data_IF_475251656870
#
_entry.id   IF_475251656870
#
_cell.length_a   1.000
_cell.length_b   1.000
_cell.length_c   1.000
_cell.angle_alpha   90.00
_cell.angle_beta   90.00
_cell.angle_gamma   90.00
#
_symmetry.space_group_name_H-M   'P 1'
#
loop_
_entity.id
_entity.type
_entity.pdbx_description
1 polymer ?
#
# COMPACT_ATOMS: atom_id res chain seq x y z
N UNK A 1 -1.66 31.90 4.26
CA UNK A 1 -0.53 31.40 4.59
C UNK A 1 0.28 30.57 3.89
N UNK A 2 1.85 31.02 4.21
CA UNK A 2 2.87 30.10 3.03
C UNK A 2 3.58 29.18 3.68
N UNK A 3 3.61 27.80 2.63
CA UNK A 3 4.07 26.20 3.19
C UNK A 3 4.46 26.01 1.86
N UNK A 4 5.72 25.15 2.08
CA UNK A 4 6.37 24.61 0.94
C UNK A 4 5.58 23.49 0.13
N UNK A 5 4.51 22.90 0.92
CA UNK A 5 3.59 21.96 -0.46
C UNK A 5 2.20 21.95 0.52
N UNK A 6 1.81 21.85 -0.41
CA UNK A 6 0.18 21.45 -0.24
C UNK A 6 -0.07 19.58 -0.58
N UNK A 7 -0.87 19.54 0.49
CA UNK A 7 -0.87 17.75 -0.03
C UNK A 7 -2.20 17.36 -0.31
N UNK A 8 -2.70 16.78 -0.83
CA UNK A 8 -4.38 16.20 -1.38
C UNK A 8 -4.59 15.13 -1.14
N UNK A 9 -5.21 14.78 0.06
CA UNK A 9 -5.36 13.23 0.77
C UNK A 9 -4.31 12.83 1.43
N UNK A 10 -5.37 12.37 2.60
CA UNK A 10 -4.27 11.91 3.86
C UNK A 10 -4.74 10.44 3.67
N UNK A 11 -4.54 9.54 2.82
CA UNK A 11 -4.32 8.18 2.88
C UNK A 11 -3.04 7.77 2.91
N UNK A 12 -2.39 6.37 2.47
CA UNK A 12 -1.13 5.87 2.97
C UNK A 12 -0.02 6.76 2.46
N UNK A 13 -0.52 7.00 1.29
CA UNK A 13 0.74 7.92 0.26
C UNK A 13 0.63 8.97 0.96
N UNK A 14 -0.37 9.62 1.37
CA UNK A 14 0.07 11.57 1.74
C UNK A 14 0.39 11.35 3.19
N UNK A 15 -0.05 10.52 3.96
CA UNK A 15 0.91 10.15 4.96
C UNK A 15 2.42 9.86 5.26
N UNK A 16 2.61 8.71 4.57
CA UNK A 16 4.34 8.10 4.64
C UNK A 16 5.24 10.08 3.49
N UNK A 17 4.67 10.30 2.64
CA UNK A 17 4.76 11.71 1.96
C UNK A 17 5.01 12.78 3.08
N UNK A 18 3.79 13.52 3.87
CA UNK A 18 3.97 14.44 4.67
C UNK A 18 4.99 14.11 5.86
N UNK A 19 4.92 13.18 6.32
CA UNK A 19 6.00 12.43 6.97
C UNK A 19 7.95 12.71 6.79
N UNK A 20 8.06 12.30 5.67
CA UNK A 20 9.00 12.49 4.83
C UNK A 20 8.95 14.48 4.66
N UNK A 21 8.14 15.14 4.50
CA UNK A 21 8.01 16.58 4.26
C UNK A 21 8.44 16.79 6.14
N UNK A 22 8.21 16.56 6.75
CA UNK A 22 8.16 16.57 8.14
C UNK A 22 9.62 16.41 8.85
N UNK A 23 10.15 15.20 8.17
CA UNK A 23 11.53 14.98 8.50
C UNK A 23 12.72 16.02 8.19
N UNK A 24 12.30 16.51 7.08
CA UNK A 24 13.16 17.19 6.10
C UNK A 24 12.70 19.03 6.39
N UNK A 25 11.90 19.21 7.45
CA UNK A 25 11.44 20.26 8.23
C UNK A 25 10.83 21.58 6.98
N UNK A 26 10.48 20.76 6.33
CA UNK A 26 9.61 21.62 5.20
C UNK A 26 8.30 21.47 5.42
N UNK A 27 7.49 22.76 5.72
CA UNK A 27 6.34 23.57 5.70
C UNK A 27 5.11 22.39 4.57
N UNK A 28 4.22 22.15 5.17
CA UNK A 28 2.76 21.86 4.43
C UNK A 28 1.82 22.23 4.89
N UNK A 29 0.65 21.87 4.07
CA UNK A 29 -0.83 21.36 4.60
C UNK A 29 -1.34 19.90 4.20
N UNK A 30 -2.24 19.58 4.65
CA UNK A 30 -2.93 18.32 3.99
C UNK A 30 -3.82 18.95 3.96
N UNK A 31 -5.04 18.51 2.75
CA UNK A 31 -6.25 18.74 2.63
C UNK A 31 -6.91 17.18 2.57
N UNK A 32 -7.77 17.15 3.12
CA UNK A 32 -8.23 15.54 3.66
C UNK A 32 -9.68 15.48 3.66
N UNK A 33 -9.97 15.05 2.25
CA UNK A 33 -11.98 14.65 2.35
C UNK A 33 -12.54 13.72 3.50
N UNK A 34 -13.17 14.51 4.58
CA UNK A 34 -13.61 13.23 5.79
C UNK A 34 -14.78 12.51 5.04
N UNK A 35 -15.43 12.86 4.13
CA UNK A 35 -16.69 11.95 3.53
C UNK A 35 -16.19 10.69 2.69
N UNK A 36 -14.35 10.87 2.14
CA UNK A 36 -14.10 9.74 0.98
C UNK A 36 -13.49 8.45 2.00
N UNK A 37 -14.18 7.48 1.46
CA UNK A 37 -13.20 6.05 2.24
C UNK A 37 -12.58 6.37 1.39
N UNK A 38 -11.55 5.70 2.25
CA UNK A 38 -9.73 5.66 1.86
C UNK A 38 -9.82 3.97 1.62
N UNK A 39 -8.89 3.75 0.48
CA UNK A 39 -8.46 2.02 0.52
C UNK A 39 -7.44 2.26 2.04
N UNK A 40 -6.53 2.84 2.19
CA UNK A 40 -5.73 2.73 3.06
C UNK A 40 -7.02 2.50 4.68
N UNK A 41 -8.21 2.47 4.92
CA UNK A 41 -8.80 2.29 5.84
C UNK A 41 -9.33 0.81 5.87
N UNK A 42 -9.47 0.28 5.23
CA UNK A 42 -9.58 -0.96 4.59
C UNK A 42 -8.60 -2.09 4.11
N UNK A 43 -7.50 -1.45 4.15
CA UNK A 43 -6.00 -2.55 3.72
C UNK A 43 -5.69 -3.32 5.16
N UNK A 44 -4.78 -4.54 4.44
CA UNK A 44 -5.01 -5.35 5.75
C UNK A 44 -3.52 -4.97 6.51
N UNK A 45 -3.12 -3.96 5.72
CA UNK A 45 -1.76 -4.20 6.09
C UNK A 45 -0.66 -5.05 5.93
N UNK A 46 -0.98 -6.01 5.19
CA UNK A 46 0.02 -7.55 4.94
C UNK A 46 1.35 -7.25 4.45
N UNK A 47 2.54 -7.18 4.67
CA UNK A 47 3.48 -7.26 4.21
C UNK A 47 4.40 -8.90 3.55
N UNK A 48 4.36 -8.59 2.42
CA UNK A 48 4.83 -9.80 1.30
C UNK A 48 5.81 -9.05 0.61
N UNK A 49 6.81 -9.68 0.96
CA UNK A 49 8.21 -9.61 0.32
C UNK A 49 8.00 -10.46 -1.55
N UNK A 50 7.56 -11.03 -1.80
CA UNK A 50 7.20 -12.29 -2.86
C UNK A 50 5.94 -12.39 -3.54
N UNK A 51 5.95 -12.66 -4.58
CA UNK A 51 4.45 -12.75 -5.69
C UNK A 51 4.78 -13.75 -6.08
N UNK A 52 3.59 -14.61 -4.99
CA UNK A 52 3.83 -16.18 -4.82
C UNK A 52 2.93 -16.70 -6.19
N UNK A 53 2.39 -16.38 -6.83
CA UNK A 53 2.16 -16.54 -7.98
C UNK A 53 3.00 -17.06 -9.25
N UNK A 54 4.23 -16.36 -9.22
CA UNK A 54 5.34 -16.34 -9.90
C UNK A 54 6.80 -16.76 -8.97
N UNK A 55 6.02 -16.83 -7.87
CA UNK A 55 7.61 -16.96 -6.85
C UNK A 55 8.30 -16.39 -6.98
N UNK A 56 8.41 -14.57 -7.06
CA UNK A 56 9.53 -13.75 -7.75
C UNK A 56 9.69 -13.12 -6.52
N UNK A 57 10.58 -12.18 -6.38
CA UNK A 57 11.37 -11.19 -5.70
C UNK A 57 9.65 -10.20 -5.92
N UNK A 58 9.07 -9.17 -5.13
CA UNK A 58 8.57 -8.36 -4.86
C UNK A 58 9.12 -6.88 -5.87
N UNK A 59 8.20 -5.97 -6.27
CA UNK A 59 9.32 -4.73 -7.17
C UNK A 59 10.32 -4.12 -6.13
N UNK A 60 11.50 -4.04 -6.45
CA UNK A 60 12.26 -3.02 -5.06
C UNK A 60 12.31 -3.50 -4.15
N UNK A 61 11.97 -4.93 -4.00
CA UNK A 61 11.99 -5.42 -2.36
C UNK A 61 13.30 -5.26 -1.59
N UNK A 62 14.55 -5.62 -2.22
CA UNK A 62 15.75 -5.40 -1.39
C UNK A 62 16.12 -4.17 -0.98
N UNK A 63 15.59 -3.07 -1.71
CA UNK A 63 16.04 -1.42 -1.14
C UNK A 63 14.51 -1.01 -0.40
N UNK A 64 13.10 -1.91 -1.04
CA UNK A 64 12.44 -1.40 -0.06
C UNK A 64 12.17 -1.60 1.33
N UNK A 65 12.31 -2.70 1.67
CA UNK A 65 12.16 -3.63 2.82
C UNK A 65 12.70 -3.11 3.73
N UNK A 66 14.18 -2.46 4.14
CA UNK A 66 14.75 -1.78 4.76
C UNK A 66 14.57 -1.09 5.55
N UNK A 67 13.86 0.18 4.23
CA UNK A 67 13.45 1.42 4.28
C UNK A 67 11.98 1.52 4.98
N UNK A 68 11.24 0.23 4.72
CA UNK A 68 9.87 0.43 5.30
C UNK A 68 10.20 -0.25 6.88
N UNK A 69 11.07 -1.01 6.80
CA UNK A 69 10.88 -0.93 8.73
C UNK A 69 11.29 0.10 9.13
N UNK A 70 12.97 0.80 9.00
CA UNK A 70 12.98 1.59 9.28
C UNK A 70 12.11 2.80 9.82
N UNK A 71 11.41 2.92 8.40
CA UNK A 71 10.16 4.36 9.05
C UNK A 71 9.26 3.92 9.24
N UNK A 72 8.45 2.47 9.45
CA UNK A 72 7.64 2.53 10.17
C UNK A 72 8.11 2.23 11.88
N UNK A 73 9.52 2.15 12.05
CA UNK A 73 10.03 2.15 13.54
C UNK A 73 9.56 3.49 14.11
N UNK A 74 10.34 4.25 12.77
CA UNK A 74 10.59 6.12 13.58
C UNK A 74 9.23 6.74 13.23
N UNK A 75 8.30 6.16 12.81
CA UNK A 75 6.42 6.72 12.81
C UNK A 75 6.10 5.91 14.38
N UNK A 76 6.19 4.52 14.38
CA UNK A 76 6.12 4.04 16.03
C UNK A 76 6.47 5.51 17.23
N UNK A 77 7.93 5.42 17.19
CA UNK A 77 8.80 6.13 17.92
C UNK A 77 7.69 7.90 17.84
N UNK A 78 7.97 8.43 16.87
CA UNK A 78 7.18 9.89 16.38
C UNK A 78 5.23 10.28 16.80
N UNK A 79 4.55 8.68 16.84
CA UNK A 79 3.21 8.68 17.44
C UNK A 79 2.91 8.13 18.89
N UNK A 80 3.87 7.73 19.03
CA UNK A 80 4.02 6.59 20.62
C UNK A 80 3.01 5.73 20.42
N UNK A 81 2.65 5.10 19.39
CA UNK A 81 2.08 3.76 18.94
C UNK A 81 2.35 2.54 18.32
N UNK A 82 2.31 1.46 18.85
CA UNK A 82 3.16 0.12 18.18
C UNK A 82 1.71 0.45 16.83
N UNK A 83 2.16 0.50 15.65
CA UNK A 83 1.81 -0.01 14.50
C UNK A 83 2.16 -1.11 14.02
N UNK A 84 3.68 -1.56 13.41
CA UNK A 84 4.27 -2.38 12.91
C UNK A 84 4.58 -3.91 13.41
N UNK A 85 4.22 -4.87 13.22
CA UNK A 85 4.32 -6.34 13.97
C UNK A 85 4.77 -6.79 12.81
N UNK A 86 6.43 -7.61 12.54
CA UNK A 86 6.86 -8.23 11.75
C UNK A 86 6.99 -9.09 12.39
N UNK A 87 6.25 -10.04 11.58
CA UNK A 87 6.26 -11.81 11.74
C UNK A 87 6.33 -12.80 10.39
N UNK A 88 5.99 -13.76 10.70
CA UNK A 88 6.39 -14.81 9.40
C UNK A 88 4.76 -15.17 8.99
N UNK A 89 4.73 -15.19 7.71
CA UNK A 89 3.65 -16.05 6.93
C UNK A 89 3.98 -17.63 6.26
N UNK A 90 3.08 -18.39 6.83
CA UNK A 90 2.92 -19.52 6.19
C UNK A 90 1.99 -19.80 5.16
N UNK A 91 2.89 -19.82 4.17
CA UNK A 91 2.02 -20.65 2.82
C UNK A 91 1.80 -21.90 2.96
N UNK A 92 0.41 -22.39 2.46
CA UNK A 92 0.11 -23.84 2.44
C UNK A 92 0.52 -23.81 0.91
N UNK A 93 1.23 -25.37 0.91
CA UNK A 93 1.74 -25.71 -0.12
C UNK A 93 0.86 -26.55 -0.68
N UNK A 94 0.54 -27.22 -1.82
CA UNK A 94 0.22 -28.74 -2.44
C UNK A 94 1.14 -29.66 -1.72
N UNK A 95 0.35 -30.66 -2.40
CA UNK A 95 0.91 -32.19 -1.81
C UNK A 95 2.87 -32.07 -2.56
N UNK A 96 2.91 -31.69 -4.01
CA UNK A 96 3.65 -32.11 -4.90
C UNK A 96 4.63 -30.64 -5.21
N UNK A 97 3.93 -29.52 -3.77
CA UNK A 97 4.57 -28.12 -3.81
C UNK A 97 5.93 -27.75 -3.08
N UNK A 98 6.20 -28.94 -2.33
CA UNK A 98 7.23 -28.80 -1.65
C UNK A 98 8.80 -28.65 -2.78
N UNK A 99 8.41 -29.09 -3.47
CA UNK A 99 10.12 -29.81 -4.26
C UNK A 99 9.71 -28.27 -5.31
N UNK A 100 8.45 -28.20 -5.90
CA UNK A 100 8.71 -26.67 -6.23
C UNK A 100 9.07 -25.50 -5.38
N UNK A 101 8.46 -25.24 -4.56
CA UNK A 101 8.75 -24.43 -3.59
C UNK A 101 10.73 -24.13 -3.76
N UNK A 102 11.24 -25.33 -3.28
CA UNK A 102 12.93 -25.41 -3.23
C UNK A 102 13.74 -25.00 -4.55
N UNK A 103 12.97 -25.76 -5.52
CA UNK A 103 13.41 -25.00 -6.87
C UNK A 103 13.35 -23.66 -6.96
N UNK A 104 12.29 -23.09 -6.89
CA UNK A 104 11.94 -21.55 -7.46
C UNK A 104 12.45 -20.70 -6.14
N UNK A 105 12.94 -21.17 -4.96
CA UNK A 105 13.97 -20.05 -3.95
C UNK A 105 14.79 -20.06 -4.61
N UNK A 106 15.45 -21.06 -5.02
CA UNK A 106 17.05 -20.77 -5.44
C UNK A 106 16.97 -20.49 -6.82
N UNK A 107 16.01 -20.83 -7.86
CA UNK A 107 16.52 -20.00 -9.20
C UNK A 107 15.93 -18.55 -9.37
N UNK A 108 14.92 -18.73 -8.32
CA UNK A 108 14.50 -16.50 -8.09
C UNK A 108 15.71 -16.20 -6.93
N UNK A 109 16.34 -16.44 -6.38
CA UNK A 109 17.39 -16.08 -5.43
C UNK A 109 16.70 -15.72 -4.09
N UNK A 110 15.66 -16.00 -3.85
CA UNK A 110 14.87 -15.72 -2.85
C UNK A 110 14.83 -16.02 -1.15
N UNK A 111 16.27 -16.90 -0.93
CA UNK A 111 16.78 -17.08 0.05
C UNK A 111 17.00 -16.01 1.10
N UNK A 112 16.84 -15.00 1.18
CA UNK A 112 16.67 -13.74 2.04
C UNK A 112 15.30 -13.34 2.54
N UNK A 113 14.41 -13.99 2.19
CA UNK A 113 13.26 -13.61 2.32
C UNK A 113 12.34 -14.65 2.77
N UNK A 114 12.75 -15.80 2.11
CA UNK A 114 11.87 -17.31 2.67
C UNK A 114 13.07 -18.86 3.09
N UNK A 115 12.45 -19.00 3.62
CA UNK A 115 13.15 -20.57 4.12
C UNK A 115 13.62 -21.49 2.79
N UNK A 116 14.38 -22.12 2.41
CA UNK A 116 14.51 -23.31 1.26
C UNK A 116 13.68 -24.44 1.73
N UNK A 117 13.96 -25.00 2.58
CA UNK A 117 13.27 -26.43 2.90
C UNK A 117 11.73 -26.07 3.30
N UNK A 118 10.78 -26.30 3.14
CA UNK A 118 8.88 -26.44 3.78
C UNK A 118 9.46 -27.05 4.81
N UNK A 119 7.92 -26.28 5.96
CA UNK A 119 8.24 -26.47 7.20
C UNK A 119 7.18 -27.73 7.54
N UNK A 120 7.49 -28.62 7.58
CA UNK A 120 6.90 -29.71 7.88
C UNK A 120 6.31 -29.87 9.71
N UNK A 121 6.91 -29.24 10.11
CA UNK A 121 6.68 -29.40 11.75
C UNK A 121 5.25 -28.29 12.19
N UNK A 122 5.14 -26.91 11.32
CA UNK A 122 4.57 -26.16 11.61
C UNK A 122 3.22 -26.93 12.03
N UNK A 123 2.41 -26.84 12.50
CA UNK A 123 1.30 -27.57 13.66
C UNK A 123 0.51 -26.36 13.81
N UNK A 124 -1.18 -26.54 13.56
CA UNK A 124 -1.98 -25.99 14.36
C UNK A 124 -3.39 -26.78 13.98
N UNK A 125 -3.95 -27.20 15.51
CA UNK A 125 -5.24 -28.17 15.28
C UNK A 125 -6.08 -27.51 14.15
N UNK A 126 -6.41 -26.45 14.26
CA UNK A 126 -7.19 -25.56 13.68
C UNK A 126 -7.17 -25.65 11.98
N UNK A 127 -6.02 -25.21 11.83
CA UNK A 127 -5.62 -25.34 10.28
C UNK A 127 -5.86 -26.87 9.29
N UNK A 128 -6.66 -26.61 8.58
CA UNK A 128 -6.67 -28.06 7.66
C UNK A 128 -6.08 -28.09 6.35
N UNK A 129 -4.78 -28.44 6.84
CA UNK A 129 -3.78 -28.77 5.71
C UNK A 129 -2.98 -30.45 6.09
N UNK A 130 -3.26 -30.91 5.29
CA UNK A 130 -2.12 -32.61 5.24
C UNK A 130 -0.56 -32.32 4.74
N UNK A 131 -0.15 -30.94 4.24
CA UNK A 131 0.79 -31.44 3.41
C UNK A 131 1.83 -30.19 3.70
N UNK A 132 2.36 -29.74 3.42
CA UNK A 132 3.51 -28.27 4.26
C UNK A 132 3.31 -27.07 4.25
N UNK A 133 4.44 -26.64 4.98
CA UNK A 133 4.19 -25.01 4.52
C UNK A 133 5.44 -24.69 3.92
N UNK A 134 5.48 -23.02 2.98
CA UNK A 134 6.18 -22.37 2.77
C UNK A 134 6.48 -21.13 3.40
N UNK A 135 7.71 -21.10 4.22
CA UNK A 135 8.12 -20.55 4.90
C UNK A 135 8.92 -18.97 4.55
N UNK A 136 7.89 -17.65 4.61
CA UNK A 136 7.96 -16.31 4.44
C UNK A 136 8.76 -15.75 5.28
N UNK A 137 10.19 -15.73 6.00
CA UNK A 137 10.65 -14.68 7.03
C UNK A 137 10.27 -13.76 7.62
N UNK A 138 10.40 -13.31 6.46
CA UNK A 138 10.26 -11.43 6.36
C UNK A 138 9.17 -10.86 5.77
N UNK A 139 7.75 -11.10 7.01
CA UNK A 139 6.38 -10.68 6.55
C UNK A 139 6.08 -9.74 7.75
N UNK A 140 5.02 -9.71 8.06
CA UNK A 140 4.19 -8.84 9.03
C UNK A 140 3.19 -8.31 8.69
N UNK A 141 2.74 -6.97 9.32
CA UNK A 141 1.46 -6.36 9.19
C UNK A 141 1.51 -5.09 10.03
N UNK A 142 1.13 -3.89 9.11
CA UNK A 142 1.17 -2.42 9.37
C UNK A 142 0.01 -2.48 9.70
N UNK A 143 -0.79 -1.53 11.43
CA UNK A 143 -1.61 -1.07 11.26
C UNK A 143 -2.02 0.61 10.39
N UNK A 144 -2.09 0.08 9.09
CA UNK A 144 -2.87 1.16 8.39
C UNK A 144 -3.66 2.49 8.79
N UNK A 145 -4.67 1.59 9.78
CA UNK A 145 -5.79 2.92 9.92
C UNK A 145 -5.06 3.06 10.97
N UNK A 146 -4.73 2.50 11.86
CA UNK A 146 -4.24 3.02 13.33
C UNK A 146 -2.98 4.04 13.03
N UNK A 147 -2.34 4.16 12.37
CA UNK A 147 -1.25 4.88 11.54
C UNK A 147 -2.03 6.10 10.91
N UNK A 148 -3.08 6.02 9.98
CA UNK A 148 -3.26 7.11 9.57
C UNK A 148 -3.76 8.02 10.50
N UNK A 149 -4.75 7.55 11.45
CA UNK A 149 -5.06 8.08 12.90
C UNK A 149 -4.66 8.87 13.73
N UNK A 150 -3.39 7.99 14.00
CA UNK A 150 -2.72 8.91 14.96
C UNK A 150 -1.76 10.00 14.31
N UNK A 151 -1.24 10.11 12.67
CA UNK A 151 -0.58 10.79 11.96
C UNK A 151 -1.78 11.97 11.96
N UNK A 152 -2.71 11.89 11.50
CA UNK A 152 -4.12 12.66 11.58
C UNK A 152 -4.15 13.82 12.74
N UNK A 153 -4.11 13.28 14.25
CA UNK A 153 -4.14 13.89 15.37
C UNK A 153 -3.13 15.01 15.25
N UNK A 154 -1.52 14.30 14.94
CA UNK A 154 -0.41 14.98 14.95
C UNK A 154 -0.23 16.57 14.32
N UNK A 155 -0.84 15.79 13.16
CA UNK A 155 -1.26 17.23 11.67
C UNK A 155 -2.33 17.84 12.59
N UNK A 156 -3.34 17.74 12.96
CA UNK A 156 -4.26 18.55 13.81
C UNK A 156 -3.67 19.55 14.83
N UNK A 157 -2.56 18.83 15.62
CA UNK A 157 -2.14 19.84 17.01
C UNK A 157 -1.03 20.58 16.15
N UNK A 158 -0.38 20.83 14.82
CA UNK A 158 0.35 21.27 14.09
C UNK A 158 -0.47 22.44 13.42
N UNK A 159 -1.70 22.61 13.22
CA UNK A 159 -2.79 22.94 12.22
C UNK A 159 -2.34 22.88 10.67
N UNK A 160 -1.64 21.60 10.80
CA UNK A 160 -1.34 21.28 9.31
C UNK A 160 -2.01 20.42 8.49
N UNK A 161 -3.75 20.16 8.85
CA UNK A 161 -4.84 19.62 8.32
C UNK A 161 -5.58 20.26 7.98
N UNK A 162 -6.43 20.53 7.01
CA UNK A 162 -7.93 20.82 6.62
C UNK A 162 -8.91 19.67 6.02
N UNK A 163 -9.78 19.39 7.02
CA UNK A 163 -10.66 18.18 6.61
C UNK A 163 -11.74 18.78 5.72
N UNK A 164 -11.51 18.55 4.95
CA UNK A 164 -12.71 19.45 3.32
C UNK A 164 -11.73 18.85 2.02
N UNK A 165 -12.84 18.74 1.37
CA UNK A 165 -13.18 18.26 -0.25
C UNK A 165 -12.14 19.47 -1.09
N UNK A 166 -11.21 19.09 -1.74
CA UNK A 166 -10.54 19.57 -2.25
C UNK A 166 -11.01 19.96 -3.61
N UNK A 167 -11.20 21.09 -4.06
CA UNK A 167 -12.04 21.86 -5.18
C UNK A 167 -10.83 22.26 -6.01
N UNK A 168 -10.43 21.43 -7.50
CA UNK A 168 -9.42 21.86 -8.24
C UNK A 168 -9.67 23.05 -8.84
N UNK A 169 -11.32 23.45 -9.21
CA UNK A 169 -11.19 24.77 -9.51
C UNK A 169 -10.94 26.05 -9.01
N UNK A 170 -10.53 25.87 -7.86
CA UNK A 170 -10.24 27.22 -7.31
C UNK A 170 -8.45 27.27 -7.22
N UNK A 171 -8.15 26.24 -7.57
CA UNK A 171 -6.15 26.46 -7.74
C UNK A 171 -6.14 27.11 -8.46
N UNK A 172 -5.29 28.42 -8.17
CA UNK A 172 -4.80 29.14 -9.26
C UNK A 172 -3.25 28.97 -9.17
N UNK A 173 -2.87 28.60 -10.74
CA UNK A 173 -1.33 28.14 -11.12
C UNK A 173 -0.60 29.73 -11.26
N UNK A 174 0.32 29.70 -10.74
CA UNK A 174 1.33 31.02 -11.00
C UNK A 174 2.98 30.43 -11.32
N UNK A 175 3.86 31.10 -11.69
CA UNK A 175 4.82 30.85 -12.57
C UNK A 175 5.62 29.96 -11.71
N UNK A 176 5.56 30.03 -10.33
CA UNK A 176 6.48 29.54 -9.33
C UNK A 176 5.90 28.88 -7.85
N UNK A 177 4.63 29.18 -8.03
CA UNK A 177 4.23 28.76 -6.96
C UNK A 177 1.98 28.50 -7.61
N UNK A 178 1.45 28.14 -6.09
CA UNK A 178 0.41 27.95 -6.32
C UNK A 178 -0.77 28.21 -4.97
N UNK A 179 -1.87 28.52 -5.64
CA UNK A 179 -2.87 29.32 -4.37
C UNK A 179 -3.88 28.60 -4.71
N UNK A 180 -4.32 28.20 -3.55
CA UNK A 180 -5.49 27.53 -2.83
C UNK A 180 -6.03 28.03 -1.70
N UNK A 181 -7.22 28.58 -1.90
CA UNK A 181 -7.90 29.53 -1.20
C UNK A 181 -6.85 30.44 -0.57
N UNK A 182 -6.45 30.40 0.84
CA UNK A 182 -5.88 31.34 1.58
C UNK A 182 -4.20 30.59 1.85
N UNK A 183 -4.00 29.58 1.36
CA UNK A 183 -2.85 28.73 0.91
C UNK A 183 -1.57 28.91 -0.15
N UNK A 184 -0.51 29.48 0.26
CA UNK A 184 0.16 29.70 -1.30
C UNK A 184 1.42 28.87 -0.73
N UNK A 185 1.38 27.73 -1.67
CA UNK A 185 2.76 26.65 -2.14
C UNK A 185 3.55 26.98 -3.40
N UNK A 186 4.60 26.19 -2.42
CA UNK A 186 5.61 25.94 -3.88
C UNK A 186 4.94 24.99 -4.92
N UNK A 187 4.91 24.18 -4.06
CA UNK A 187 3.94 22.75 -4.96
C UNK A 187 2.53 22.63 -4.17
N UNK A 188 1.59 21.35 -5.01
CA UNK A 188 0.68 20.96 -4.82
C UNK A 188 1.08 19.33 -5.34
N UNK A 189 0.74 18.32 -4.43
CA UNK A 189 0.98 17.17 -4.35
C UNK A 189 -0.52 16.23 -4.03
N UNK A 190 -1.07 15.43 -5.45
CA UNK A 190 -2.04 14.82 -5.05
C UNK A 190 -1.77 13.29 -4.69
N UNK A 191 -2.55 12.94 -3.89
CA UNK A 191 -2.11 11.73 -2.97
C UNK A 191 -3.44 11.28 -3.05
N UNK A 192 -4.37 11.14 -3.67
CA UNK A 192 -5.83 10.96 -3.53
C UNK A 192 -6.36 9.18 -3.92
N UNK A 193 -5.45 8.34 -4.10
CA UNK A 193 -5.30 6.94 -4.15
C UNK A 193 -6.65 6.75 -5.59
N UNK A 194 -7.83 5.92 -4.99
CA UNK A 194 -8.46 5.78 -6.23
C UNK A 194 -9.01 6.94 -6.89
N UNK A 195 -9.44 8.07 -6.31
CA UNK A 195 -10.47 8.99 -6.40
C UNK A 195 -9.17 9.80 -8.15
N UNK A 196 -7.84 9.64 -7.72
CA UNK A 196 -6.87 10.45 -9.01
C UNK A 196 -7.39 9.95 -10.06
N UNK A 197 -8.01 8.79 -10.21
CA UNK A 197 -8.62 8.55 -12.22
C UNK A 197 -9.86 10.09 -12.58
N UNK A 198 -10.18 10.64 -11.25
CA UNK A 198 -10.90 11.88 -11.95
C UNK A 198 -10.23 12.80 -11.59
N UNK A 199 -9.46 13.37 -11.08
CA UNK A 199 -8.48 14.73 -11.31
C UNK A 199 -8.12 14.94 -12.71
N UNK A 200 -8.14 16.66 -12.89
CA UNK A 200 -8.71 17.19 -14.16
C UNK A 200 -6.85 17.03 -14.71
N UNK A 201 -6.05 16.82 -13.62
CA UNK A 201 -4.53 16.82 -14.26
C UNK A 201 -3.60 15.64 -14.36
N UNK A 202 -4.49 14.60 -14.15
CA UNK A 202 -3.85 13.06 -14.45
C UNK A 202 -4.84 12.52 -15.49
N UNK A 203 -5.82 13.10 -16.29
CA UNK A 203 -6.49 12.34 -17.04
C UNK A 203 -6.01 11.61 -18.22
N UNK A 204 -4.60 11.68 -18.31
CA UNK A 204 -3.98 10.83 -19.30
C UNK A 204 -3.25 9.41 -18.72
N UNK A 205 -3.13 9.61 -17.10
CA UNK A 205 -2.41 8.23 -16.52
C UNK A 205 -3.59 7.33 -16.25
N UNK A 206 -3.05 6.11 -16.93
CA UNK A 206 -3.81 4.46 -17.38
C UNK A 206 -4.21 3.95 -15.80
N UNK A 207 -5.15 4.63 -14.98
CA UNK A 207 -5.65 3.73 -13.70
C UNK A 207 -5.99 2.59 -14.17
N UNK A 208 -5.86 1.39 -13.47
CA UNK A 208 -6.54 0.42 -13.04
C UNK A 208 -6.79 -0.59 -12.11
N UNK A 209 -7.83 0.24 -11.43
CA UNK A 209 -8.08 0.19 -9.84
C UNK A 209 -8.86 -1.35 -9.96
N UNK A 210 -9.00 -1.94 -8.76
CA UNK A 210 -9.25 -3.21 -8.32
C UNK A 210 -9.91 -2.74 -7.15
N UNK A 211 -11.20 -3.50 -7.07
CA UNK A 211 -11.87 -3.76 -6.09
C UNK A 211 -11.39 -4.91 -4.62
N UNK A 212 -11.54 -4.69 -3.47
CA UNK A 212 -11.30 -5.95 -2.47
C UNK A 212 -12.01 -5.83 -1.52
N UNK A 213 -12.73 -7.29 -1.34
CA UNK A 213 -13.53 -7.09 0.24
C UNK A 213 -12.25 -8.22 1.54
N UNK A 214 -12.65 -7.60 2.56
CA UNK A 214 -11.95 -8.81 3.17
C UNK A 214 -12.85 -8.61 4.60
N UNK A 215 -12.83 -9.54 5.58
CA UNK A 215 -13.77 -10.03 6.59
C UNK A 215 -12.99 -9.72 7.96
N UNK A 216 -13.61 -9.53 8.81
CA UNK A 216 -12.71 -9.68 10.48
C UNK A 216 -13.67 -10.57 11.21
N UNK A 217 -13.14 -11.65 11.49
CA UNK A 217 -13.57 -12.93 11.63
C UNK A 217 -13.53 -12.99 13.66
N UNK A 218 -14.38 -13.06 14.25
CA UNK A 218 -13.89 -13.75 15.79
C UNK A 218 -13.39 -15.57 15.58
N UNK A 219 -12.71 -15.77 15.72
CA UNK A 219 -12.37 -17.33 16.38
C UNK A 219 -11.83 -17.93 17.01
N UNK A 220 -12.47 -17.98 18.07
CA UNK A 220 -12.13 -18.66 19.43
C UNK A 220 -11.67 -20.25 19.40
N UNK A 221 -10.02 -19.92 19.77
CA UNK A 221 -9.42 -21.40 20.14
C UNK A 221 -8.46 -21.63 18.44
N UNK A 222 -8.32 -20.65 18.30
CA UNK A 222 -7.33 -20.84 16.32
C UNK A 222 -5.92 -20.07 16.63
N UNK A 223 -5.86 -19.48 17.55
CA UNK A 223 -4.16 -19.40 18.31
C UNK A 223 -3.31 -19.67 17.31
N UNK A 224 -3.55 -18.44 16.15
CA UNK A 224 -2.43 -18.20 14.99
C UNK A 224 -1.45 -17.10 15.76
N UNK A 225 -0.19 -17.30 15.55
CA UNK A 225 0.31 -16.19 15.60
C UNK A 225 1.44 -16.04 14.85
N UNK A 226 1.15 -16.67 13.44
CA UNK A 226 1.62 -16.25 11.63
C UNK A 226 0.63 -15.80 11.08
N UNK A 227 0.95 -15.39 9.71
CA UNK A 227 -0.39 -15.08 8.66
C UNK A 227 -0.19 -16.68 8.21
N UNK A 228 -1.19 -17.38 8.13
CA UNK A 228 -1.48 -17.85 6.89
C UNK A 228 -1.89 -17.45 5.86
N UNK A 229 -1.62 -18.08 4.84
CA UNK A 229 -1.69 -18.19 2.99
C UNK A 229 -2.16 -19.01 2.56
N UNK A 230 -3.27 -19.23 1.82
CA UNK A 230 -3.67 -20.33 1.31
C UNK A 230 -4.64 -19.38 0.02
N UNK A 231 -5.61 -20.21 -0.07
CA UNK A 231 -6.67 -19.12 -1.40
C UNK A 231 -7.09 -17.71 -0.74
N UNK A 232 -7.28 -17.55 0.11
CA UNK A 232 -7.43 -16.52 1.42
C UNK A 232 -6.30 -16.00 2.09
N UNK A 233 -5.84 -15.25 2.62
CA UNK A 233 -4.59 -15.18 3.95
C UNK A 233 -5.75 -15.01 5.18
N UNK A 234 -5.59 -15.53 6.30
CA UNK A 234 -5.76 -14.97 7.43
C UNK A 234 -4.93 -14.98 8.52
N UNK A 235 -5.06 -13.76 8.85
CA UNK A 235 -4.04 -12.58 9.68
C UNK A 235 -4.15 -12.58 11.12
N UNK A 236 -3.73 -13.10 11.95
CA UNK A 236 -4.25 -11.99 13.20
C UNK A 236 -4.28 -10.56 13.54
N UNK A 237 -5.60 -9.92 14.24
CA UNK A 237 -5.35 -8.62 14.20
C UNK A 237 -5.56 -8.51 15.90
N UNK A 238 -5.69 -9.42 16.70
CA UNK A 238 -6.42 -9.42 18.02
C UNK A 238 -6.68 -10.27 18.64
N UNK A 239 -6.51 -10.47 20.29
CA UNK A 239 -7.38 -12.01 20.63
C UNK A 239 -8.60 -12.20 19.88
N UNK A 240 -8.49 -13.93 19.36
CA UNK A 240 -9.50 -14.69 18.61
C UNK A 240 -9.90 -13.58 17.63
N UNK A 241 -9.56 -12.60 17.05
CA UNK A 241 -9.74 -11.89 15.72
C UNK A 241 -8.77 -11.38 14.95
N UNK A 242 -9.28 -11.99 13.67
CA UNK A 242 -8.60 -12.03 12.61
C UNK A 242 -9.42 -12.01 11.32
N UNK A 243 -8.35 -11.24 10.33
CA UNK A 243 -8.73 -10.45 9.42
C UNK A 243 -8.40 -11.65 8.05
N UNK A 244 -9.68 -11.55 7.27
CA UNK A 244 -9.37 -12.74 6.14
C UNK A 244 -9.74 -12.38 4.88
N UNK A 245 -8.79 -12.21 3.85
CA UNK A 245 -9.06 -11.89 2.90
C UNK A 245 -8.21 -11.70 1.51
N UNK A 246 -8.05 -11.62 0.37
CA UNK A 246 -8.98 -10.82 -0.08
C UNK A 246 -9.53 -11.14 -1.24
N UNK A 247 -10.83 -10.41 -1.37
CA UNK A 247 -11.56 -10.31 -3.23
C UNK A 247 -10.24 -9.67 -3.95
N UNK A 248 -10.83 -10.00 -5.44
CA UNK A 248 -10.13 -9.08 -6.57
C UNK A 248 -11.46 -9.00 -7.50
N UNK A 249 -11.77 -7.84 -7.70
CA UNK A 249 -12.92 -7.40 -8.68
C UNK A 249 -12.71 -6.33 -9.27
N UNK A 250 -13.07 -6.08 -10.49
CA UNK A 250 -12.65 -4.94 -11.75
C UNK A 250 -13.68 -4.16 -12.62
N UNK A 251 -15.08 -4.99 -12.23
CA UNK A 251 -16.39 -4.80 -12.83
C UNK A 251 -16.96 -3.40 -11.90
N UNK A 252 -17.25 -3.85 -10.51
CA UNK A 252 -18.09 -3.45 -9.49
C UNK A 252 -17.03 -2.49 -8.83
N UNK A 253 -16.59 -1.05 -9.56
CA UNK A 253 -15.74 0.00 -8.41
C UNK A 253 -15.77 0.70 -7.49
N UNK A 254 -17.25 -0.10 -6.86
CA UNK A 254 -18.00 0.86 -5.58
C UNK A 254 -17.39 0.71 -4.35
N UNK A 255 -17.75 1.05 -3.18
CA UNK A 255 -17.27 0.80 -1.84
C UNK A 255 -17.94 -0.05 -1.37
N UNK A 256 -19.20 -0.30 -1.41
CA UNK A 256 -20.31 -1.39 -1.17
C UNK A 256 -19.78 -2.36 -0.71
N UNK A 257 -19.82 -3.58 0.39
CA UNK A 257 -19.81 -5.15 0.45
C UNK A 257 -21.03 -5.41 -0.31
N UNK A 258 -20.51 -6.64 -0.26
CA UNK A 258 -21.51 -7.41 -1.37
C UNK A 258 -21.47 -9.25 -0.55
N UNK A 259 -22.44 -9.50 -0.78
CA UNK A 259 -23.17 -10.67 -0.20
C UNK A 259 -22.31 -12.12 -1.09
N UNK A 260 -22.08 -11.76 -2.09
CA UNK A 260 -21.37 -12.58 -3.17
C UNK A 260 -19.90 -13.07 -2.91
N UNK A 261 -18.90 -11.39 -2.60
CA UNK A 261 -17.87 -11.91 -1.86
C UNK A 261 -17.62 -12.14 -0.53
N UNK A 262 -18.95 -12.14 0.33
CA UNK A 262 -18.84 -12.51 2.09
C UNK A 262 -18.72 -13.56 1.18
N UNK A 263 -19.58 -14.45 0.91
CA UNK A 263 -19.64 -15.89 0.62
C UNK A 263 -17.96 -16.75 0.17
N UNK A 264 -17.94 -16.00 -0.67
CA UNK A 264 -16.92 -16.24 -1.78
C UNK A 264 -15.35 -16.15 -0.77
N UNK A 265 -15.36 -15.39 0.39
CA UNK A 265 -14.26 -15.21 1.89
C UNK A 265 -14.27 -16.80 2.82
N UNK A 266 -15.59 -17.18 3.03
CA UNK A 266 -15.82 -17.69 3.56
C UNK A 266 -16.00 -19.04 3.46
N UNK A 267 -16.60 -19.48 1.98
CA UNK A 267 -15.98 -20.57 1.21
C UNK A 267 -14.32 -20.95 1.29
N UNK A 268 -13.74 -20.27 1.00
CA UNK A 268 -12.03 -20.29 0.74
C UNK A 268 -11.49 -19.80 2.36
N UNK A 269 -11.88 -19.70 3.41
CA UNK A 269 -11.75 -19.67 4.70
C UNK A 269 -11.75 -21.33 5.20
N UNK A 270 -12.81 -21.80 4.95
CA UNK A 270 -13.54 -23.49 5.15
C UNK A 270 -12.49 -24.20 4.58
N UNK A 271 -12.06 -23.94 3.58
CA UNK A 271 -10.91 -25.29 2.69
C UNK A 271 -9.39 -24.60 3.59
N UNK A 272 -9.39 -23.73 5.09
CA UNK A 272 -8.13 -23.72 5.56
C UNK A 272 -8.59 -24.07 7.00
N UNK A 273 -9.53 -23.58 7.69
CA UNK A 273 -9.91 -24.33 9.16
C UNK A 273 -11.41 -24.22 8.98
N UNK A 274 -11.76 -25.27 9.71
CA UNK A 274 -12.97 -25.71 10.14
C UNK A 274 -13.76 -25.59 11.36
N UNK A 275 -12.54 -24.20 12.11
CA UNK A 275 -13.20 -24.02 13.40
C UNK A 275 -14.30 -22.96 13.50
N UNK A 276 -15.39 -23.41 14.17
CA UNK A 276 -16.45 -22.45 14.20
C UNK A 276 -15.52 -20.96 14.38
N UNK A 277 -16.48 -19.69 13.68
CA UNK A 277 -16.32 -18.50 13.57
C UNK A 277 -17.52 -17.53 13.58
N UNK A 278 -17.43 -16.22 14.50
CA UNK A 278 -18.13 -15.17 13.97
C UNK A 278 -17.64 -13.99 13.23
N UNK A 279 -18.91 -13.68 12.12
CA UNK A 279 -17.87 -12.46 11.19
C UNK A 279 -18.73 -10.83 11.82
N UNK A 280 -17.60 -10.59 12.55
CA UNK A 280 -17.45 -9.38 13.07
C UNK A 280 -17.91 -8.41 12.17
N UNK A 281 -17.05 -8.07 10.63
CA UNK A 281 -17.33 -7.05 9.65
C UNK A 281 -16.66 -7.36 8.52
N UNK A 282 -17.35 -6.74 7.39
CA UNK A 282 -16.87 -6.95 6.07
C UNK A 282 -16.74 -5.46 5.30
N UNK A 283 -15.25 -5.23 5.19
CA UNK A 283 -14.92 -3.63 4.57
C UNK A 283 -14.87 -4.40 2.87
N UNK A 284 -14.96 -2.69 2.18
CA UNK A 284 -14.75 -2.58 0.91
C UNK A 284 -14.13 -1.89 0.75
N UNK A 285 -12.80 -1.91 -0.37
CA UNK A 285 -11.71 -0.69 -1.07
C UNK A 285 -11.28 -0.98 -2.25
N UNK A 286 -11.18 0.09 -2.79
CA UNK A 286 -10.56 0.66 -4.62
C UNK A 286 -9.07 0.91 -4.45
N UNK A 287 -8.65 -0.38 -4.46
CA UNK A 287 -6.74 -0.47 -4.57
C UNK A 287 -6.43 0.70 -5.77
N UNK A 288 -5.90 1.78 -5.60
CA UNK A 288 -5.17 2.64 -7.15
C UNK A 288 -3.97 2.34 -7.43
N UNK A 289 -5.01 1.38 -8.10
CA UNK A 289 -3.25 0.18 -8.97
C UNK A 289 -3.21 1.15 -10.44
N UNK A 290 -1.60 0.98 -10.93
CA UNK A 290 -1.97 1.63 -12.56
C UNK A 290 -2.11 0.12 -13.38
N UNK A 291 -2.07 0.66 -14.86
CA UNK A 291 -2.30 -1.00 -15.28
C UNK A 291 -0.69 -1.80 -15.84
N UNK A 292 0.13 -1.08 -15.70
CA UNK A 292 1.55 -1.44 -15.64
C UNK A 292 1.85 -2.10 -13.59
N UNK A 293 0.92 -1.60 -13.02
CA UNK A 293 1.01 -1.75 -11.52
C UNK A 293 2.30 -1.37 -11.02
N UNK A 294 3.09 -0.32 -11.17
CA UNK A 294 3.74 0.09 -11.00
C UNK A 294 3.34 1.93 -9.82
N UNK A 295 4.06 1.89 -9.12
CA UNK A 295 3.85 3.55 -8.30
C UNK A 295 4.20 4.55 -9.63
N UNK A 296 3.02 5.51 -9.11
CA UNK A 296 3.15 6.71 -9.84
C UNK A 296 3.95 7.57 -9.06
N UNK A 297 5.17 8.17 -9.65
CA UNK A 297 5.49 9.21 -8.69
C UNK A 297 6.26 10.64 -9.64
N UNK A 298 5.72 11.60 -9.28
CA UNK A 298 6.53 13.16 -10.19
C UNK A 298 5.84 13.42 -10.39
N UNK A 299 6.46 15.47 -11.11
CA UNK A 299 5.79 16.32 -11.73
C UNK A 299 4.91 16.68 -12.70
N UNK A 300 3.94 17.24 -13.56
CA UNK A 300 3.36 17.32 -14.55
C UNK A 300 4.89 18.15 -15.24
N UNK A 301 5.37 17.95 -16.69
CA UNK A 301 6.11 18.38 -17.24
C UNK A 301 5.80 20.21 -17.83
N UNK A 302 4.63 20.42 -17.70
CA UNK A 302 4.11 21.57 -18.64
C UNK A 302 3.59 22.87 -17.56
N UNK A 303 3.49 21.82 -15.82
CA UNK A 303 2.87 23.00 -15.02
C UNK A 303 3.81 21.63 -13.60
N UNK A 304 5.19 22.13 -13.54
CA UNK A 304 6.03 21.59 -12.07
C UNK A 304 5.55 21.54 -10.94
N UNK A 305 4.89 22.73 -10.79
CA UNK A 305 4.02 22.99 -9.21
C UNK A 305 3.26 21.64 -9.14
N UNK A 306 2.77 21.34 -9.98
CA UNK A 306 1.88 20.10 -9.53
C UNK A 306 2.44 18.34 -9.80
N UNK A 307 1.96 17.76 -8.62
CA UNK A 307 3.01 16.71 -8.62
C UNK A 307 1.66 15.70 -8.32
N UNK A 308 2.37 14.54 -8.33
CA UNK A 308 0.99 13.15 -7.81
C UNK A 308 2.38 12.26 -6.68
N UNK A 309 2.16 11.41 -6.28
CA UNK A 309 2.33 10.03 -5.75
C UNK A 309 1.33 9.19 -5.55
N UNK A 310 1.08 8.17 -6.13
CA UNK A 310 -0.06 7.61 -6.10
C UNK A 310 -0.07 5.89 -6.71
N UNK A 311 -0.31 4.95 -7.39
CA UNK A 311 -0.47 3.72 -7.69
C UNK A 311 0.12 3.06 -6.87
N UNK A 312 0.20 2.72 -5.72
CA UNK A 312 0.57 2.15 -4.49
C UNK A 312 0.02 0.14 -4.46
N UNK A 313 -1.61 0.54 -5.31
CA UNK A 313 -2.09 -0.75 -5.26
C UNK A 313 -2.00 -1.89 -4.29
N UNK A 314 -1.77 -2.95 -4.47
CA UNK A 314 -1.86 -3.87 -3.16
C UNK A 314 -0.29 -3.76 -2.42
N UNK A 315 1.01 -3.41 -2.91
CA UNK A 315 1.75 -3.13 -2.46
C UNK A 315 2.33 -1.85 -1.67
N UNK A 316 1.49 -1.55 -0.92
CA UNK A 316 1.68 0.02 -0.66
C UNK A 316 2.17 0.42 0.86
N UNK A 317 2.35 -0.88 1.68
CA UNK A 317 2.58 -0.79 2.98
C UNK A 317 3.90 -1.11 2.79
N UNK A 318 4.34 -1.84 1.80
CA UNK A 318 5.89 -2.54 1.41
C UNK A 318 6.66 -0.86 0.74
N UNK A 319 6.30 -0.73 -0.51
CA UNK A 319 6.59 -0.21 -1.38
C UNK A 319 6.72 1.66 -0.78
N UNK A 320 5.49 2.05 -0.16
CA UNK A 320 5.23 3.28 -0.06
C UNK A 320 6.09 4.13 1.26
N UNK A 321 7.09 4.12 1.48
CA UNK A 321 8.27 4.22 2.45
C UNK A 321 9.48 4.69 1.97
N UNK A 322 9.51 3.83 0.42
CA UNK A 322 10.44 3.84 -0.11
C UNK A 322 10.65 5.05 -1.22
N UNK A 323 9.12 4.79 -1.53
CA UNK A 323 8.93 6.08 -2.60
C UNK A 323 8.58 7.52 -2.41
N UNK A 324 7.97 7.61 -0.90
CA UNK A 324 8.02 9.12 -0.05
C UNK A 324 9.16 9.42 -0.34
N UNK A 325 10.02 8.55 0.76
CA UNK A 325 11.58 9.21 0.50
C UNK A 325 12.42 9.86 -0.70
N UNK A 326 12.20 9.14 -1.43
CA UNK A 326 12.52 9.34 -2.71
C UNK A 326 12.04 10.48 -3.34
N UNK A 327 10.88 10.94 -3.55
CA UNK A 327 9.91 11.75 -3.96
C UNK A 327 10.55 13.00 -3.14
N UNK A 328 10.18 13.03 -1.84
CA UNK A 328 10.55 14.27 -0.86
C UNK A 328 11.98 14.53 -1.44
N UNK A 329 12.88 13.75 -1.34
CA UNK A 329 14.51 13.97 -1.63
C UNK A 329 14.91 14.83 -2.80
N UNK A 330 13.89 14.23 -3.92
CA UNK A 330 14.03 14.84 -5.46
C UNK A 330 13.22 16.21 -5.24
N UNK A 331 12.49 16.11 -4.38
CA UNK A 331 11.66 17.67 -4.58
C UNK A 331 12.50 18.60 -3.96
N UNK A 332 13.14 17.85 -2.58
CA UNK A 332 14.10 18.92 -2.35
C UNK A 332 15.69 18.91 -2.39
N UNK A 333 15.90 18.30 -4.20
CA UNK A 333 17.47 19.01 -4.41
C UNK A 333 18.35 17.61 -3.42
N UNK A 334 18.14 16.53 -2.76
CA UNK A 334 18.86 15.83 -1.98
C UNK A 334 19.05 14.25 -2.72
N UNK A 335 18.41 14.31 -3.68
CA UNK A 335 18.83 13.26 -4.44
C UNK A 335 18.33 13.25 -6.61
N UNK A 336 19.24 12.33 -7.44
CA UNK A 336 18.68 11.88 -8.54
C UNK A 336 17.89 11.26 -8.89
N UNK A 337 16.15 11.84 -8.39
CA UNK A 337 15.83 10.53 -8.74
C UNK A 337 15.27 10.32 -10.08
N UNK A 338 15.69 9.92 -10.70
CA UNK A 338 15.47 9.32 -11.89
C UNK A 338 13.44 9.03 -11.82
N UNK A 339 12.77 9.88 -12.77
CA UNK A 339 11.37 9.66 -12.73
C UNK A 339 11.00 8.85 -13.23
N UNK A 340 10.48 7.69 -12.33
CA UNK A 340 10.07 6.19 -12.62
C UNK A 340 9.36 5.75 -14.15
N UNK A 341 8.58 7.20 -14.01
CA UNK A 341 7.57 7.47 -14.92
C UNK A 341 7.50 8.92 -15.42
N UNK A 342 7.84 8.92 -16.30
CA UNK A 342 7.68 11.12 -16.74
C UNK A 342 5.97 10.77 -16.84
N UNK A 343 5.49 12.10 -16.47
CA UNK A 343 3.92 12.02 -16.51
C UNK A 343 3.94 13.23 -18.19
N UNK A 344 3.61 11.54 -19.14
CA UNK A 344 3.91 12.57 -20.47
C UNK A 344 2.69 13.91 -20.80
N UNK A 345 3.46 14.69 -21.25
CA UNK A 345 2.66 15.90 -21.59
C UNK A 345 1.87 15.74 -23.20
N UNK A 346 1.00 15.78 -23.83
CA UNK A 346 0.58 14.96 -25.19
C UNK A 346 1.46 15.81 -26.18
N UNK A 347 2.11 16.65 -26.06
CA UNK A 347 2.88 17.59 -27.31
C UNK A 347 4.36 16.93 -26.85
N UNK A 348 4.92 16.55 -26.52
CA UNK A 348 6.46 15.93 -26.71
C UNK A 348 6.70 14.51 -27.54
N UNK A 349 7.58 14.25 -28.48
CA UNK A 349 8.11 13.35 -28.95
C UNK A 349 9.20 12.38 -28.16
N UNK A 350 8.55 11.74 -27.11
CA UNK A 350 9.16 11.47 -25.92
C UNK A 350 9.91 10.05 -25.75
N UNK A 351 9.36 9.19 -27.64
CA UNK A 351 9.89 8.06 -27.70
C UNK A 351 11.29 7.18 -27.63
N UNK A 352 12.35 8.41 -27.16
CA UNK A 352 13.73 7.95 -26.98
C UNK A 352 13.90 7.92 -25.62
N UNK A 353 12.99 8.14 -24.58
CA UNK A 353 13.40 7.73 -23.05
C UNK A 353 12.63 6.18 -22.68
N UNK A 354 11.50 6.18 -23.14
CA UNK A 354 11.10 4.35 -23.21
C UNK A 354 11.71 3.32 -22.89
N UNK A 355 13.03 3.24 -23.94
CA UNK A 355 14.37 2.39 -24.17
C UNK A 355 15.10 1.95 -22.69
N UNK A 356 15.25 2.49 -21.77
CA UNK A 356 16.05 1.94 -20.71
C UNK A 356 15.10 1.47 -19.65
N UNK A 357 13.92 1.20 -19.82
CA UNK A 357 13.20 0.86 -18.84
C UNK A 357 12.47 -0.50 -19.34
N UNK A 358 12.72 -1.05 -20.67
CA UNK A 358 12.02 -2.63 -21.08
C UNK A 358 12.94 -3.56 -20.22
N UNK A 359 14.63 -3.36 -20.18
CA UNK A 359 15.09 -4.40 -19.52
C UNK A 359 15.44 -4.45 -18.39
N UNK A 360 14.32 -4.06 -17.17
CA UNK A 360 14.42 -4.15 -15.84
C UNK A 360 13.19 -5.66 -15.97
N UNK A 361 13.66 -7.02 -15.52
CA UNK A 361 12.86 -7.91 -15.73
C UNK A 361 11.52 -7.46 -14.40
N UNK A 362 9.72 -7.87 -15.20
CA UNK A 362 9.15 -7.86 -14.15
C UNK A 362 9.20 -8.76 -13.27
#
# INVERSE_FOLDING_TARGET
>A
MKVDYIIVGQGLAGTLFAYELFRQNKSFVVFNDPNQIKSSEVAAGLINPVVFRRMTKSWLVDDAFPQMETTYRELEELLHEPLYSPGRMMKILSEDGGDFWKEKVFANQLEAYLEVEPNLNFRNSCISNTFSFGCVNKSGRLDVQKLIFAFSGLLTQQDSIRNEKFDYEKLVLQPDSVTYDNVTASKVIFCEGSAAAQNPFFKNLKFKHSKGEALELKIPGLELNEIVSGEVFVMPIGKDSYKVGATYTWDELNKKTTDSARKELLDKFQNISSTPFEVLNQKAGIRPTMHDRKTVIGLLPDNPQIGIFNGLGSKGVLLGPYFAKQFAGFLNGNSTFYILKPIFSATSNANKLLDYFSDLPC
#
